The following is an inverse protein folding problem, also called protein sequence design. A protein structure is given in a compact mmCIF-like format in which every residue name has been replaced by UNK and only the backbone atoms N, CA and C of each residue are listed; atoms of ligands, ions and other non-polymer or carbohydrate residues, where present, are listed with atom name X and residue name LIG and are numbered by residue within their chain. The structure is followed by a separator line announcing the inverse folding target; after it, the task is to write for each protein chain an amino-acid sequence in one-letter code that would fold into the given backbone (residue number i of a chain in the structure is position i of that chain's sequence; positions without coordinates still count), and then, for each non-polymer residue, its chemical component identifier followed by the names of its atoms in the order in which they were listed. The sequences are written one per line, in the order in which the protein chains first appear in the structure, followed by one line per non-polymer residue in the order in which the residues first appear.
data_IF_122802993113
#
_entry.id   IF_122802993113
#
_cell.length_a   1.000
_cell.length_b   1.000
_cell.length_c   1.000
_cell.angle_alpha   90.00
_cell.angle_beta   90.00
_cell.angle_gamma   90.00
#
_symmetry.space_group_name_H-M   'P 1'
#
loop_
_entity.id
_entity.type
_entity.pdbx_description
1 polymer ?
#
# COMPACT_ATOMS: atom_id res chain seq x y z
N UNK A 1 -2.89 -6.09 -13.39
CA UNK A 1 -2.96 -5.52 -11.87
C UNK A 1 -3.18 -4.33 -11.45
N UNK A 2 -4.41 -4.60 -10.08
CA UNK A 2 -4.82 -3.34 -9.67
C UNK A 2 -3.65 -2.94 -8.23
N UNK A 3 -3.51 -1.39 -7.96
CA UNK A 3 -3.14 -1.25 -6.76
C UNK A 3 -4.20 -0.27 -5.91
N UNK A 4 -4.15 -0.63 -4.91
CA UNK A 4 -5.41 -0.12 -3.78
C UNK A 4 -4.32 1.01 -3.09
N UNK A 5 -4.41 2.42 -3.51
CA UNK A 5 -3.50 3.06 -2.87
C UNK A 5 -4.23 4.11 -1.87
N UNK A 6 -3.64 3.90 -0.42
CA UNK A 6 -4.21 4.34 0.50
C UNK A 6 -3.02 5.59 1.30
N UNK A 7 -3.83 6.70 0.76
CA UNK A 7 -2.93 7.92 1.08
C UNK A 7 -3.80 8.97 1.42
N UNK A 8 -3.38 10.12 2.29
CA UNK A 8 -4.82 11.15 2.61
C UNK A 8 -4.60 12.06 2.02
N UNK A 9 -2.95 12.28 1.62
CA UNK A 9 -2.86 13.41 0.97
C UNK A 9 -3.01 13.57 -0.54
N UNK A 10 -4.57 14.58 -0.94
CA UNK A 10 -5.24 14.25 -2.46
C UNK A 10 -4.26 14.23 -2.87
N UNK A 11 -3.20 15.39 -3.44
CA UNK A 11 -2.26 15.70 -4.48
C UNK A 11 -1.11 14.34 -4.47
N UNK A 12 -0.85 13.79 -3.27
CA UNK A 12 0.65 12.66 -3.70
C UNK A 12 -0.53 11.27 -4.39
N UNK A 13 -1.35 11.24 -3.74
CA UNK A 13 -2.54 9.91 -3.93
C UNK A 13 -2.44 10.50 -5.58
N UNK A 14 -2.98 11.13 -5.95
CA UNK A 14 -3.09 11.00 -7.41
C UNK A 14 -1.79 11.34 -8.50
N UNK A 15 -0.54 12.00 -7.48
CA UNK A 15 0.53 11.82 -8.27
C UNK A 15 0.79 10.08 -8.53
N UNK A 16 0.92 8.90 -7.17
CA UNK A 16 1.32 7.99 -7.11
C UNK A 16 0.29 7.22 -8.32
N UNK A 17 -1.22 7.40 -8.46
CA UNK A 17 -2.10 6.77 -8.85
C UNK A 17 -1.22 7.27 -10.45
N UNK A 18 -1.47 8.27 -11.22
CA UNK A 18 -1.05 8.78 -12.17
C UNK A 18 0.54 8.27 -12.76
N UNK A 19 1.05 7.67 -11.71
CA UNK A 19 2.52 7.05 -12.22
C UNK A 19 2.38 5.71 -12.23
N UNK A 20 1.64 4.92 -11.66
CA UNK A 20 1.18 3.63 -12.23
C UNK A 20 0.43 3.42 -12.83
N UNK A 21 -0.72 4.28 -12.96
CA UNK A 21 -1.79 4.33 -15.04
C UNK A 21 -0.75 4.46 -15.86
N UNK A 22 0.44 4.87 -15.43
CA UNK A 22 1.38 5.36 -17.23
C UNK A 22 2.13 3.95 -17.12
N UNK A 23 2.47 3.24 -16.03
CA UNK A 23 2.83 1.87 -16.02
C UNK A 23 1.78 0.07 -16.13
N UNK A 24 0.65 0.95 -16.88
CA UNK A 24 -0.47 0.06 -17.12
C UNK A 24 -0.73 -0.64 -15.33
N UNK A 25 -0.80 -0.37 -14.03
CA UNK A 25 -1.99 -0.49 -13.57
C UNK A 25 -2.94 0.34 -13.27
N UNK A 26 -4.09 -0.76 -12.93
CA UNK A 26 -5.22 -0.29 -12.46
C UNK A 26 -4.89 0.42 -11.16
N UNK A 27 -5.56 1.42 -10.44
CA UNK A 27 -5.79 2.39 -9.20
C UNK A 27 -7.01 2.58 -8.80
N UNK A 28 -6.86 2.13 -7.32
CA UNK A 28 -8.13 2.62 -6.45
C UNK A 28 -7.89 3.60 -5.34
N UNK A 29 -8.33 4.14 -5.31
CA UNK A 29 -7.92 5.18 -3.74
C UNK A 29 -8.42 5.17 -2.69
N UNK A 30 -7.89 5.18 -1.24
CA UNK A 30 -8.46 5.38 -0.57
C UNK A 30 -7.74 6.05 0.61
N UNK A 31 -8.78 7.07 1.22
CA UNK A 31 -7.65 8.85 2.18
C UNK A 31 -7.67 8.00 3.39
N UNK A 32 -7.92 6.87 4.12
CA UNK A 32 -8.29 6.83 5.20
C UNK A 32 -8.04 4.82 5.73
N UNK A 33 -8.09 4.43 6.87
CA UNK A 33 -7.69 3.08 7.28
C UNK A 33 -9.61 2.19 6.83
N UNK A 34 -10.10 3.31 7.69
CA UNK A 34 -11.45 3.24 6.63
C UNK A 34 -12.23 2.18 5.85
N UNK A 35 -12.21 3.72 4.96
CA UNK A 35 -12.09 3.93 3.27
C UNK A 35 -10.82 2.17 2.88
N UNK A 36 -9.97 2.30 3.15
CA UNK A 36 -9.25 1.12 2.66
C UNK A 36 -10.15 -0.26 3.05
N UNK A 37 -10.14 -0.40 4.36
CA UNK A 37 -11.09 -1.53 4.65
C UNK A 37 -12.71 -1.58 3.97
N UNK A 38 -13.54 -0.48 3.45
CA UNK A 38 -14.53 -0.94 3.29
C UNK A 38 -14.27 -1.64 1.36
N UNK A 39 -13.02 -0.79 0.75
CA UNK A 39 -12.73 -1.46 -0.72
C UNK A 39 -12.23 -2.65 -0.37
N UNK A 40 -11.83 -3.17 0.42
CA UNK A 40 -10.96 -4.25 0.46
C UNK A 40 -12.44 -5.65 0.94
N UNK A 41 -12.87 -4.60 2.09
CA UNK A 41 -14.34 -6.33 2.01
C UNK A 41 -15.58 -6.26 0.93
N UNK A 42 -15.14 -5.09 0.19
CA UNK A 42 -16.98 -5.45 -0.64
C UNK A 42 -16.18 -5.85 -2.07
N UNK A 43 -14.99 -5.53 -2.36
CA UNK A 43 -14.29 -5.66 -3.87
C UNK A 43 -12.93 -5.46 -4.02
N UNK A 44 -12.34 -6.61 -2.98
CA UNK A 44 -10.64 -6.75 -3.38
C UNK A 44 -11.37 -8.04 -4.68
N UNK A 45 -9.66 -7.66 -5.27
CA UNK A 45 -9.43 -9.16 -6.16
C UNK A 45 -8.62 -9.85 -5.74
N UNK A 46 -8.30 -10.86 -6.43
CA UNK A 46 -7.31 -11.76 -6.22
C UNK A 46 -5.81 -11.30 -6.38
N UNK A 47 -5.73 -10.82 -7.56
CA UNK A 47 -4.26 -10.22 -7.92
C UNK A 47 -4.17 -8.98 -7.51
N UNK A 48 -5.21 -7.76 -6.57
CA UNK A 48 -4.94 -6.75 -5.97
C UNK A 48 -3.52 -6.28 -5.39
N UNK A 49 -2.92 -5.41 -5.21
CA UNK A 49 -1.75 -5.45 -3.99
C UNK A 49 -2.34 -3.81 -3.24
N UNK A 50 -1.62 -3.46 -2.12
CA UNK A 50 -2.21 -2.73 -1.37
C UNK A 50 -0.60 -2.02 -1.07
N UNK A 51 -0.73 -0.60 -1.61
CA UNK A 51 0.42 0.13 -0.98
C UNK A 51 -0.25 1.36 -0.20
N UNK A 52 0.53 1.60 0.97
CA UNK A 52 -0.37 2.34 2.00
C UNK A 52 1.04 2.89 2.62
N UNK A 53 0.11 4.79 2.52
CA UNK A 53 1.35 5.50 3.64
C UNK A 53 1.17 4.68 5.01
N UNK A 54 2.52 5.01 6.20
CA UNK A 54 2.36 4.76 7.35
C UNK A 54 1.07 5.28 8.07
N UNK A 55 1.32 6.85 8.22
CA UNK A 55 0.39 7.11 8.77
C UNK A 55 -0.81 8.27 8.14
N UNK A 56 -2.30 7.38 8.74
CA UNK A 56 -3.44 8.16 8.04
C UNK A 56 -4.20 8.60 9.47
N UNK A 57 -4.69 9.57 8.60
CA UNK A 57 -5.93 10.34 9.56
C UNK A 57 -6.44 9.61 10.53
N UNK A 58 -6.83 8.55 10.40
CA UNK A 58 -7.48 7.44 11.81
C UNK A 58 -6.65 6.59 11.78
N UNK A 59 -5.54 6.56 11.81
CA UNK A 59 -4.07 5.28 12.75
C UNK A 59 -3.00 5.47 11.86
N UNK A 60 -2.63 4.37 12.08
CA UNK A 60 -0.90 3.82 11.58
C UNK A 60 -1.59 2.74 10.58
N UNK A 61 -1.30 2.22 9.22
CA UNK A 61 -1.67 1.17 8.23
C UNK A 61 -1.10 -0.22 8.59
N UNK A 62 -0.64 -0.09 10.03
CA UNK A 62 0.16 -1.29 10.28
C UNK A 62 -1.08 -1.93 10.91
N UNK A 63 -1.99 -1.10 11.36
CA UNK A 63 -3.18 -1.48 11.46
C UNK A 63 -4.30 -2.32 10.61
N UNK A 64 -4.28 -1.67 9.56
CA UNK A 64 -4.80 -2.18 8.65
C UNK A 64 -4.63 -3.58 7.62
N UNK A 65 -3.03 -3.75 7.73
CA UNK A 65 -1.96 -4.88 7.61
C UNK A 65 -2.57 -6.48 8.38
N UNK A 66 -2.45 -5.92 10.04
CA UNK A 66 -3.14 -6.62 10.62
C UNK A 66 -4.28 -6.95 10.56
N UNK A 67 -5.41 -6.13 10.51
CA UNK A 67 -6.77 -6.16 9.77
C UNK A 67 -6.94 -7.54 8.96
N UNK A 68 -6.20 -6.68 7.44
CA UNK A 68 -5.99 -8.16 6.72
C UNK A 68 -5.88 -9.34 7.17
N UNK A 69 -4.74 -9.81 7.55
CA UNK A 69 -4.22 -10.77 7.69
C UNK A 69 -4.93 -11.39 8.53
N UNK A 70 -5.73 -11.48 9.71
CA UNK A 70 -6.82 -11.49 10.76
C UNK A 70 -8.18 -11.98 10.14
N UNK A 71 -8.18 -11.27 8.86
CA UNK A 71 -9.78 -11.74 8.21
C UNK A 71 -9.27 -12.61 7.09
N UNK A 72 -8.22 -13.03 6.84
CA UNK A 72 -7.70 -14.13 5.93
C UNK A 72 -7.24 -14.06 4.81
N UNK A 73 -6.62 -12.10 4.45
CA UNK A 73 -6.56 -11.58 3.13
C UNK A 73 -5.20 -11.41 3.13
N UNK A 74 -4.44 -11.77 2.10
CA UNK A 74 -3.10 -12.64 2.48
C UNK A 74 -2.60 -11.69 1.09
N UNK A 75 -3.27 -10.78 0.18
CA UNK A 75 -2.41 -9.89 -0.86
C UNK A 75 -1.28 -9.37 -0.23
N UNK A 76 -0.69 -9.23 -0.93
CA UNK A 76 0.46 -8.21 -0.35
C UNK A 76 0.49 -6.99 0.29
N UNK A 77 1.17 -6.44 0.41
CA UNK A 77 1.33 -5.61 1.48
C UNK A 77 2.59 -4.20 1.00
N UNK A 78 2.22 -3.31 0.32
CA UNK A 78 3.93 -2.35 0.49
C UNK A 78 3.50 -1.42 1.52
N UNK A 79 4.49 -0.64 2.46
CA UNK A 79 4.33 0.21 3.61
C UNK A 79 5.15 1.64 2.55
N UNK A 80 4.98 2.60 2.14
CA UNK A 80 5.07 4.05 2.00
C UNK A 80 5.51 4.49 3.71
N UNK A 81 6.84 4.63 3.63
CA UNK A 81 7.30 5.43 4.77
C UNK A 81 8.52 6.61 4.60
N UNK A 82 8.69 7.62 5.91
CA UNK A 82 9.43 8.54 5.78
C UNK A 82 10.76 7.84 6.26
N UNK A 83 11.97 8.57 6.20
CA UNK A 83 13.24 8.00 6.77
C UNK A 83 13.53 8.09 7.94
N UNK A 84 12.30 8.79 9.55
CA UNK A 84 12.77 8.59 10.41
C UNK A 84 11.34 7.50 10.89
N UNK A 85 10.84 6.90 10.64
CA UNK A 85 9.84 5.76 10.75
C UNK A 85 10.20 4.63 10.22
N UNK A 86 11.60 4.57 9.72
CA UNK A 86 12.46 3.53 9.94
C UNK A 86 11.62 1.95 10.46
N UNK A 87 12.44 2.04 12.07
CA UNK A 87 11.06 1.32 13.01
C UNK A 87 10.34 0.56 12.76
N UNK A 88 8.91 1.49 12.44
CA UNK A 88 8.07 1.31 12.44
C UNK A 88 7.85 -0.21 10.84
N UNK A 89 8.21 0.22 9.76
CA UNK A 89 8.40 -0.28 8.79
C UNK A 89 9.08 -1.45 8.58
N UNK A 90 10.38 -1.69 9.58
CA UNK A 90 10.22 -3.04 10.12
C UNK A 90 9.60 -4.09 10.37
N UNK A 91 9.13 -3.19 11.97
CA UNK A 91 7.94 -4.29 12.50
C UNK A 91 6.55 -4.51 11.44
N UNK A 92 6.61 -3.42 10.46
CA UNK A 92 5.70 -4.27 9.39
C UNK A 92 5.74 -4.89 8.42
N UNK A 93 6.97 -5.59 8.23
CA UNK A 93 7.66 -6.62 7.71
C UNK A 93 7.25 -7.80 8.42
N UNK A 94 7.99 -7.61 9.68
CA UNK A 94 7.47 -9.04 10.61
C UNK A 94 5.96 -9.16 10.68
N UNK A 95 5.18 -8.23 10.57
CA UNK A 95 3.57 -8.67 10.22
C UNK A 95 3.41 -8.94 9.41
N UNK A 96 3.86 -9.10 8.16
CA UNK A 96 3.37 -9.81 7.05
C UNK A 96 3.63 -8.81 5.88
N UNK A 97 4.49 -7.90 5.87
CA UNK A 97 4.27 -6.51 4.79
C UNK A 97 5.07 -7.26 3.34
N UNK A 98 4.82 -7.36 2.35
CA UNK A 98 6.20 -7.34 1.43
C UNK A 98 7.24 -6.93 1.18
N UNK A 99 7.08 -5.47 1.63
CA UNK A 99 8.30 -4.26 1.29
C UNK A 99 7.34 -3.08 1.86
N UNK A 100 8.72 -2.26 1.90
CA UNK A 100 8.48 -0.72 2.42
C UNK A 100 9.06 0.14 1.49
N UNK A 101 8.91 0.94 1.69
CA UNK A 101 9.38 2.00 0.34
C UNK A 101 9.49 3.46 0.43
N UNK A 102 10.70 3.96 1.32
CA UNK A 102 11.26 5.42 1.44
C UNK A 102 10.12 6.45 0.30
N UNK A 103 9.42 7.23 0.58
CA UNK A 103 8.54 8.20 0.24
C UNK A 103 9.38 8.89 -0.72
N UNK A 104 10.82 9.67 -0.62
CA UNK A 104 11.66 10.08 -1.60
C UNK A 104 12.17 9.74 -2.69
N UNK A 105 12.06 7.24 -2.36
CA UNK A 105 12.43 6.70 -3.51
C UNK A 105 11.51 5.79 -4.26
N UNK A 106 10.15 7.00 -3.55
CA UNK A 106 9.26 6.29 -4.93
C UNK A 106 9.54 5.81 -6.40
N UNK A 107 9.93 6.62 -6.97
CA UNK A 107 10.08 6.59 -8.29
C UNK A 107 11.02 5.72 -8.79
N UNK A 108 12.03 5.63 -8.32
CA UNK A 108 12.90 4.40 -8.49
C UNK A 108 12.47 3.12 -7.95
N UNK A 109 11.43 3.14 -6.43
CA UNK A 109 11.77 1.48 -6.19
C UNK A 109 10.43 1.08 -6.33
N UNK A 110 9.17 1.71 -6.79
CA UNK A 110 7.87 1.52 -6.90
C UNK A 110 7.39 -0.05 -7.91
N UNK A 111 7.97 0.26 -9.02
CA UNK A 111 7.44 -0.60 -9.89
C UNK A 111 8.96 -1.78 -10.03
N UNK A 112 9.85 -1.29 -9.95
CA UNK A 112 10.62 -2.67 -9.64
C UNK A 112 9.99 -3.84 -8.55
N UNK A 113 9.06 -3.11 -7.09
CA UNK A 113 8.60 -4.15 -6.11
C UNK A 113 7.47 -4.69 -6.53
N UNK A 114 6.90 -4.11 -7.86
CA UNK A 114 5.79 -4.41 -8.00
C UNK A 114 5.67 -5.50 -8.97
N UNK A 115 7.11 -5.70 -10.06
CA UNK A 115 7.45 -6.24 -11.01
C UNK A 115 7.53 -7.71 -10.31
N UNK A 116 8.91 -7.74 -8.85
CA UNK A 116 9.10 -8.45 -8.35
C UNK A 116 8.34 -9.62 -7.91
N UNK A 117 6.91 -9.10 -7.01
CA UNK A 117 5.74 -9.48 -6.92
C UNK A 117 4.41 -10.00 -7.58
N UNK A 118 4.97 -9.71 -9.07
CA UNK A 118 4.13 -10.48 -10.53
C UNK A 118 4.60 -11.34 -10.55
N UNK A 119 6.31 -11.34 -10.50
CA UNK A 119 6.95 -12.39 -10.81
C UNK A 119 6.72 -13.84 -9.76
N UNK A 120 6.32 -13.56 -8.70
CA UNK A 120 6.90 -14.58 -7.79
C UNK A 120 5.85 -15.55 -8.06
#
# INVERSE_FOLDING_TARGET
MRVIVVEDNILFCDYICNFLQNADYQTVKAYRLAQARQVIARSVREDDIVLADLRLPDGESTALLEWMRGQGYTHPFIMMTNYEEIHTAVHAMKLGAEDYILKPLLEDKLLPALKKIRMA
#
